data_IF_701305770674
#
_entry.id   IF_701305770674
#
_cell.length_a   1.000
_cell.length_b   1.000
_cell.length_c   1.000
_cell.angle_alpha   90.00
_cell.angle_beta   90.00
_cell.angle_gamma   90.00
#
_symmetry.space_group_name_H-M   'P 1'
#
loop_
_entity.id
_entity.type
_entity.pdbx_description
1 polymer ?
#
# COMPACT_ATOMS: atom_id res chain seq x y z
N UNK A 1 27.55 -37.12 12.81
CA UNK A 1 27.60 -35.69 12.99
C UNK A 1 28.21 -34.86 12.00
N UNK A 2 27.00 -34.38 11.14
CA UNK A 2 26.92 -32.94 10.39
C UNK A 2 25.52 -32.32 9.87
N UNK A 3 24.53 -32.71 11.34
CA UNK A 3 22.92 -32.29 11.07
C UNK A 3 22.69 -30.90 10.89
N UNK A 4 23.83 -29.97 10.97
CA UNK A 4 23.46 -28.64 11.25
C UNK A 4 23.30 -27.73 9.44
N UNK A 5 22.77 -27.81 8.98
CA UNK A 5 22.37 -26.36 8.24
C UNK A 5 22.24 -25.50 8.54
N UNK A 6 23.46 -24.32 8.03
CA UNK A 6 23.69 -23.06 8.11
C UNK A 6 22.80 -22.51 7.08
N UNK A 7 22.46 -21.33 7.27
CA UNK A 7 22.04 -20.27 6.24
C UNK A 7 23.34 -19.16 6.36
N UNK A 8 23.89 -18.89 5.21
CA UNK A 8 24.84 -18.11 5.25
C UNK A 8 25.26 -17.34 3.49
N UNK A 9 24.28 -16.07 3.71
CA UNK A 9 24.41 -15.66 1.85
C UNK A 9 25.66 -14.28 2.42
N UNK A 10 26.81 -14.11 1.29
CA UNK A 10 27.31 -13.15 1.73
C UNK A 10 26.56 -11.62 1.56
N UNK A 11 25.83 -11.64 0.87
CA UNK A 11 25.15 -10.43 0.81
C UNK A 11 23.54 -10.09 1.37
N UNK A 12 23.13 -11.32 2.40
CA UNK A 12 22.15 -11.40 3.30
C UNK A 12 22.19 -10.08 4.39
N UNK A 13 20.50 -10.29 5.26
CA UNK A 13 20.59 -9.83 6.27
C UNK A 13 21.26 -10.82 7.22
N UNK A 14 20.68 -9.99 8.99
CA UNK A 14 21.20 -10.96 9.85
C UNK A 14 20.22 -11.21 10.59
N UNK A 15 20.13 -12.62 10.49
CA UNK A 15 18.50 -13.16 11.48
C UNK A 15 19.24 -14.23 12.21
N UNK A 16 20.27 -13.80 13.55
CA UNK A 16 20.47 -14.36 14.64
C UNK A 16 21.47 -15.55 14.72
N UNK A 17 21.32 -16.29 15.70
CA UNK A 17 22.41 -17.29 15.97
C UNK A 17 22.05 -18.42 15.79
N UNK A 18 22.87 -19.56 14.96
CA UNK A 18 22.39 -20.58 15.18
C UNK A 18 22.60 -21.60 16.68
N UNK A 19 21.17 -21.83 17.30
CA UNK A 19 21.70 -22.21 18.77
C UNK A 19 22.23 -23.55 18.41
N UNK A 20 22.92 -24.26 17.81
CA UNK A 20 23.84 -25.57 17.64
C UNK A 20 24.67 -25.13 17.60
N UNK A 21 25.22 -24.76 16.41
CA UNK A 21 26.96 -24.21 16.15
C UNK A 21 27.40 -23.02 16.57
N UNK A 22 26.37 -22.41 16.97
CA UNK A 22 26.68 -20.70 17.33
C UNK A 22 27.44 -19.54 15.98
N UNK A 23 27.05 -20.31 15.04
CA UNK A 23 27.05 -18.99 13.66
C UNK A 23 26.35 -18.33 13.63
N UNK A 24 26.52 -17.25 13.03
CA UNK A 24 25.23 -16.27 12.44
C UNK A 24 24.58 -16.43 11.45
N UNK A 25 23.63 -16.89 11.46
CA UNK A 25 22.63 -17.21 10.15
C UNK A 25 22.34 -15.66 9.66
N UNK A 26 22.91 -15.55 8.41
CA UNK A 26 22.71 -14.46 7.30
C UNK A 26 22.17 -15.22 6.38
N UNK A 27 20.82 -14.43 6.00
CA UNK A 27 20.21 -14.69 4.58
C UNK A 27 19.54 -13.93 3.61
N UNK A 28 19.66 -13.70 2.22
CA UNK A 28 19.08 -12.67 1.27
C UNK A 28 17.71 -13.31 0.46
N UNK A 29 16.85 -12.82 1.30
CA UNK A 29 15.52 -12.49 0.95
C UNK A 29 14.88 -12.10 -0.66
N UNK A 30 15.71 -11.34 -1.10
CA UNK A 30 15.82 -10.89 -2.26
C UNK A 30 16.04 -11.89 -3.63
N UNK A 31 17.00 -12.85 -2.98
CA UNK A 31 17.07 -14.37 -4.35
C UNK A 31 16.14 -15.26 -4.14
N UNK A 32 15.04 -15.14 -2.98
CA UNK A 32 14.55 -16.72 -2.84
C UNK A 32 13.00 -16.29 -4.02
N UNK A 33 12.66 -17.71 -4.64
CA UNK A 33 11.51 -17.71 -5.54
C UNK A 33 10.42 -16.97 -4.97
N UNK A 34 9.94 -16.24 -3.45
CA UNK A 34 9.26 -15.34 -3.05
C UNK A 34 10.24 -14.89 -2.18
N UNK A 35 10.14 -13.19 -2.08
CA UNK A 35 11.18 -12.63 -0.61
C UNK A 35 9.68 -12.57 0.20
N UNK A 36 8.45 -12.38 0.06
CA UNK A 36 7.56 -12.30 1.09
C UNK A 36 7.87 -12.97 2.43
N UNK A 37 7.08 -12.61 3.60
CA UNK A 37 6.85 -13.36 4.55
C UNK A 37 6.55 -12.82 5.82
N UNK A 38 6.43 -13.76 7.03
CA UNK A 38 5.18 -13.58 8.13
C UNK A 38 6.25 -13.34 9.03
N UNK A 39 6.07 -12.68 10.12
CA UNK A 39 6.48 -13.29 11.32
C UNK A 39 5.36 -12.94 12.30
N UNK A 40 5.36 -14.50 13.20
CA UNK A 40 4.58 -14.27 13.91
C UNK A 40 4.97 -14.94 15.61
N UNK A 41 4.59 -14.58 16.54
CA UNK A 41 4.57 -14.71 17.90
C UNK A 41 3.73 -13.78 19.12
N UNK A 42 3.44 -14.06 19.95
CA UNK A 42 2.78 -13.76 21.24
C UNK A 42 2.96 -12.56 21.81
N UNK A 43 2.50 -11.49 22.17
CA UNK A 43 2.52 -10.12 22.62
C UNK A 43 3.59 -10.09 23.48
N UNK A 44 4.59 -9.59 23.63
CA UNK A 44 6.16 -9.43 24.28
C UNK A 44 6.82 -10.12 23.87
N UNK A 45 6.65 -11.62 22.71
CA UNK A 45 7.52 -12.08 22.66
C UNK A 45 9.46 -11.83 21.50
N UNK A 46 9.04 -10.40 21.42
CA UNK A 46 9.98 -9.94 20.57
C UNK A 46 9.55 -9.70 18.72
N UNK A 47 8.51 -9.61 18.56
CA UNK A 47 8.15 -9.58 17.03
C UNK A 47 8.91 -8.23 16.23
N UNK A 48 8.40 -7.47 17.15
CA UNK A 48 8.88 -5.67 16.64
C UNK A 48 10.18 -5.43 16.74
N UNK A 49 11.01 -6.16 18.14
CA UNK A 49 12.36 -6.02 18.21
C UNK A 49 13.08 -6.52 16.72
N UNK A 50 12.72 -8.02 16.78
CA UNK A 50 13.40 -8.55 15.34
C UNK A 50 12.91 -8.16 14.01
N UNK A 51 11.72 -7.44 14.19
CA UNK A 51 11.09 -6.56 12.51
C UNK A 51 12.36 -5.46 12.47
N UNK A 52 12.68 -4.12 13.64
CA UNK A 52 13.34 -3.23 14.04
C UNK A 52 15.02 -3.51 13.46
N UNK A 53 14.79 -5.13 13.89
CA UNK A 53 16.72 -5.18 13.57
C UNK A 53 16.71 -6.17 12.07
N UNK A 54 15.84 -6.66 11.30
CA UNK A 54 15.69 -6.51 9.93
C UNK A 54 16.15 -5.50 9.01
N UNK A 55 14.90 -4.62 9.35
CA UNK A 55 14.78 -3.40 8.71
C UNK A 55 16.45 -2.30 9.26
N UNK A 56 16.77 -2.51 10.36
CA UNK A 56 17.77 -1.54 10.08
C UNK A 56 19.58 -2.53 9.58
N UNK A 57 19.49 -3.98 9.35
CA UNK A 57 20.16 -4.26 8.41
C UNK A 57 19.53 -3.67 7.05
N UNK A 58 18.70 -3.80 6.62
CA UNK A 58 18.59 -3.67 5.35
C UNK A 58 19.01 -2.00 5.04
N UNK A 59 18.25 -1.03 5.86
CA UNK A 59 18.46 0.23 5.85
C UNK A 59 20.42 0.72 5.63
N UNK A 60 21.40 -0.12 6.76
CA UNK A 60 22.69 0.06 6.57
C UNK A 60 23.31 -0.53 5.16
N UNK A 61 22.81 -1.94 4.79
CA UNK A 61 23.46 -2.63 4.26
C UNK A 61 23.08 -2.76 2.46
N UNK A 62 22.61 -1.38 2.15
CA UNK A 62 22.36 -1.30 0.77
C UNK A 62 21.56 0.33 0.87
N UNK A 63 21.17 0.35 -0.59
CA UNK A 63 19.91 1.88 -0.78
C UNK A 63 18.26 1.29 -0.64
N UNK A 64 18.17 0.06 -0.29
CA UNK A 64 16.76 -0.22 -0.56
C UNK A 64 15.72 0.73 0.09
N UNK A 65 14.64 0.82 -0.27
CA UNK A 65 13.71 1.26 0.54
C UNK A 65 12.71 0.90 1.55
N UNK A 66 12.35 1.06 2.79
CA UNK A 66 11.52 1.22 3.77
C UNK A 66 10.37 1.21 4.03
N UNK A 67 8.85 0.44 3.76
CA UNK A 67 8.12 0.93 4.26
C UNK A 67 7.38 0.10 5.56
N UNK A 68 6.81 1.02 6.67
CA UNK A 68 5.88 0.50 7.33
C UNK A 68 5.21 0.61 7.58
N UNK A 69 3.73 -0.07 8.02
CA UNK A 69 2.50 0.40 7.99
C UNK A 69 2.30 -0.15 9.50
N UNK A 70 1.99 0.80 10.78
CA UNK A 70 1.87 0.78 11.58
C UNK A 70 0.45 0.92 12.35
N UNK A 71 -0.45 0.30 12.96
CA UNK A 71 -1.58 0.67 13.32
C UNK A 71 -1.60 0.89 14.86
N UNK A 72 -0.22 0.56 15.71
CA UNK A 72 -0.16 0.94 17.04
C UNK A 72 0.95 2.13 17.26
N UNK A 73 1.40 2.99 16.55
CA UNK A 73 2.84 3.75 16.15
C UNK A 73 3.74 3.55 17.12
N UNK A 74 4.09 1.87 17.33
CA UNK A 74 5.55 1.20 17.18
C UNK A 74 6.51 1.54 16.40
N UNK A 75 6.64 1.83 15.34
CA UNK A 75 7.84 2.49 14.87
C UNK A 75 8.27 4.27 14.03
N UNK A 76 7.35 4.63 14.88
CA UNK A 76 7.82 6.31 15.07
C UNK A 76 8.72 6.43 15.59
N UNK A 77 9.56 6.40 16.79
CA UNK A 77 10.96 6.99 17.09
C UNK A 77 12.01 5.69 15.76
N UNK A 78 12.03 4.97 15.38
CA UNK A 78 13.07 4.10 14.71
C UNK A 78 12.93 5.41 13.08
N UNK A 79 11.87 5.18 13.04
CA UNK A 79 11.62 6.00 11.61
C UNK A 79 12.73 7.57 11.84
N UNK A 80 12.19 8.24 12.99
CA UNK A 80 12.89 9.70 13.43
C UNK A 80 14.57 9.45 13.81
N UNK A 81 14.66 8.15 14.32
CA UNK A 81 16.35 7.90 14.25
C UNK A 81 16.84 7.14 12.88
N UNK A 82 16.10 7.09 11.51
CA UNK A 82 16.68 6.81 10.77
C UNK A 82 16.67 7.85 9.58
N UNK A 83 16.67 8.91 10.04
CA UNK A 83 15.70 10.53 9.16
C UNK A 83 14.70 9.96 8.28
N UNK A 84 13.70 9.15 8.89
CA UNK A 84 12.72 8.91 7.55
C UNK A 84 11.61 9.48 7.81
N UNK A 85 10.51 9.45 7.27
CA UNK A 85 9.56 9.97 7.37
C UNK A 85 8.07 9.20 7.86
N UNK A 86 7.16 10.23 8.85
CA UNK A 86 6.45 9.71 9.47
C UNK A 86 4.96 10.43 8.75
N UNK A 87 3.97 9.42 7.79
CA UNK A 87 2.81 9.72 7.49
C UNK A 87 2.05 9.35 8.59
N UNK A 88 1.26 10.36 9.18
CA UNK A 88 -0.09 10.42 10.38
C UNK A 88 -1.22 10.50 9.31
N UNK A 89 -1.74 9.34 9.09
CA UNK A 89 -3.40 9.90 8.21
C UNK A 89 -4.30 9.60 9.65
N UNK A 90 -4.68 10.95 9.68
CA UNK A 90 -5.54 11.45 10.29
C UNK A 90 -6.60 12.70 9.89
N UNK A 91 -7.95 12.82 10.36
CA UNK A 91 -8.66 13.63 9.98
C UNK A 91 -8.22 15.09 10.63
N UNK A 92 -7.54 15.23 11.60
CA UNK A 92 -6.94 16.19 12.37
C UNK A 92 -5.78 16.94 11.92
N UNK A 93 -4.89 16.29 10.59
CA UNK A 93 -3.46 16.09 10.09
C UNK A 93 -3.76 16.82 8.89
N UNK A 94 -3.17 17.86 8.27
CA UNK A 94 -2.96 18.73 7.01
C UNK A 94 -2.08 17.92 5.87
N UNK A 95 -1.90 16.45 6.12
CA UNK A 95 -1.43 15.20 5.32
C UNK A 95 -2.42 14.76 4.72
N UNK A 96 -2.17 14.66 3.13
CA UNK A 96 -3.07 14.10 2.19
C UNK A 96 -2.29 13.36 1.35
N UNK A 97 -2.89 12.08 1.13
CA UNK A 97 -2.98 11.22 -0.14
C UNK A 97 -3.86 11.31 -1.21
N UNK A 98 -3.58 11.35 -2.52
CA UNK A 98 -4.37 11.96 -3.63
C UNK A 98 -4.53 10.34 -4.81
N UNK A 99 -6.02 9.92 -4.28
CA UNK A 99 -6.02 8.64 -5.11
C UNK A 99 -5.63 8.59 -6.35
N UNK A 100 -5.96 9.73 -7.25
CA UNK A 100 -5.93 9.82 -8.56
C UNK A 100 -4.52 10.24 -8.75
N UNK A 101 -3.87 10.21 -7.77
CA UNK A 101 -2.03 10.18 -7.90
C UNK A 101 -1.84 9.26 -8.70
N UNK A 102 -0.85 9.80 -10.13
CA UNK A 102 -0.28 8.38 -11.26
C UNK A 102 0.10 9.64 -12.21
N UNK A 103 1.65 8.66 -12.79
CA UNK A 103 2.51 9.13 -13.55
C UNK A 103 2.12 9.83 -14.91
N UNK A 104 1.35 10.94 -14.85
CA UNK A 104 0.89 11.55 -15.67
C UNK A 104 1.22 11.88 -17.22
N UNK A 105 2.87 12.00 -16.88
CA UNK A 105 3.48 12.53 -17.81
C UNK A 105 4.14 11.43 -18.83
N UNK A 106 4.12 10.27 -17.85
CA UNK A 106 4.30 9.57 -19.63
C UNK A 106 3.23 8.66 -19.38
N UNK A 107 1.60 9.26 -19.56
CA UNK A 107 0.48 8.76 -20.29
C UNK A 107 0.62 8.79 -21.45
N UNK A 108 0.17 8.34 -22.78
CA UNK A 108 -0.27 8.31 -24.05
C UNK A 108 -1.66 8.02 -23.95
N UNK A 109 -2.40 8.40 -24.96
CA UNK A 109 -3.87 8.40 -25.26
C UNK A 109 -4.06 7.01 -25.29
N UNK A 110 -3.68 5.91 -26.13
CA UNK A 110 -3.94 4.56 -25.99
C UNK A 110 -3.64 3.97 -24.84
N UNK A 111 -3.36 4.04 -23.84
CA UNK A 111 -3.19 3.52 -22.18
C UNK A 111 -1.92 2.68 -23.05
N UNK A 112 -0.93 2.72 -23.58
CA UNK A 112 -0.12 1.49 -24.04
C UNK A 112 0.31 0.54 -22.98
N UNK A 113 1.00 1.84 -21.65
CA UNK A 113 1.51 0.77 -20.42
C UNK A 113 0.27 0.24 -19.41
N UNK A 114 -1.24 0.52 -19.95
CA UNK A 114 -2.12 0.04 -19.13
C UNK A 114 -2.38 0.84 -17.55
N UNK A 115 -1.94 2.22 -17.40
CA UNK A 115 -1.86 2.48 -16.32
C UNK A 115 -3.19 3.04 -16.25
N UNK A 116 -3.90 3.66 -16.93
CA UNK A 116 -5.71 3.86 -16.84
C UNK A 116 -6.58 2.99 -16.84
N UNK A 117 -6.14 1.59 -16.83
CA UNK A 117 -7.02 0.28 -16.50
C UNK A 117 -6.71 0.03 -15.42
N UNK A 118 -5.29 0.04 -15.06
CA UNK A 118 -5.29 0.02 -13.49
C UNK A 118 -5.72 0.89 -12.37
N UNK A 119 -5.40 1.96 -12.79
CA UNK A 119 -6.09 3.24 -12.09
C UNK A 119 -7.87 3.02 -12.24
N UNK A 120 -8.52 2.82 -12.93
CA UNK A 120 -9.93 2.16 -13.23
C UNK A 120 -10.25 1.53 -12.20
N UNK A 121 -9.45 -0.07 -12.39
CA UNK A 121 -9.97 -0.91 -11.41
C UNK A 121 -9.85 -0.60 -9.85
N UNK A 122 -8.88 0.38 -9.74
CA UNK A 122 -8.71 0.68 -8.51
C UNK A 122 -10.14 2.43 -7.90
N UNK A 123 -9.93 3.02 -8.65
CA UNK A 123 -11.32 3.70 -8.74
C UNK A 123 -12.70 3.09 -8.60
N UNK A 124 -12.62 1.93 -9.49
CA UNK A 124 -14.08 1.03 -9.04
C UNK A 124 -14.08 0.00 -7.66
N UNK A 125 -12.73 -0.15 -6.61
CA UNK A 125 -13.22 -0.32 -5.76
C UNK A 125 -13.18 0.67 -4.73
N UNK A 126 -12.19 1.67 -4.85
CA UNK A 126 -12.39 2.84 -4.08
C UNK A 126 -14.17 3.51 -3.91
N UNK A 127 -14.85 3.52 -5.23
CA UNK A 127 -16.40 4.49 -5.08
C UNK A 127 -17.18 3.26 -4.50
N UNK A 128 -17.03 2.06 -4.68
CA UNK A 128 -17.56 1.21 -4.27
C UNK A 128 -17.79 0.82 -2.52
N UNK A 129 -16.64 1.37 -1.95
CA UNK A 129 -15.93 1.20 -0.59
C UNK A 129 -16.44 2.60 -0.13
N UNK A 130 -16.94 3.63 -1.06
CA UNK A 130 -17.48 4.89 -0.34
C UNK A 130 -19.28 4.53 -0.61
N UNK A 131 -19.61 4.11 -1.53
CA UNK A 131 -21.08 3.54 -1.58
C UNK A 131 -21.64 2.51 -0.55
N UNK A 132 -20.67 1.51 -0.05
CA UNK A 132 -20.51 0.62 0.94
C UNK A 132 -21.78 -0.41 0.44
N UNK A 133 -21.85 -0.54 -0.50
CA UNK A 133 -22.26 -2.10 -0.91
C UNK A 133 -21.90 -1.99 -2.32
N UNK A 134 -22.49 -3.37 -3.36
CA UNK A 134 -21.56 -3.19 -4.40
C UNK A 134 -22.42 -2.98 -5.60
N UNK A 135 -20.95 -2.54 -6.62
CA UNK A 135 -21.50 -1.45 -7.76
C UNK A 135 -22.27 -2.69 -8.45
N UNK A 136 -23.31 -2.31 -9.12
CA UNK A 136 -24.06 -2.88 -9.69
C UNK A 136 -22.97 -2.48 -11.81
N UNK A 137 -23.94 -3.47 -12.84
CA UNK A 137 -22.96 -3.08 -13.63
C UNK A 137 -23.18 -1.34 -14.61
N UNK A 138 -23.78 -0.78 -14.64
CA UNK A 138 -24.10 0.24 -14.92
C UNK A 138 -23.39 1.26 -14.70
N UNK A 139 -23.65 1.33 -12.56
CA UNK A 139 -22.30 1.90 -12.03
C UNK A 139 -20.82 2.06 -12.46
N UNK A 140 -20.34 0.78 -12.75
CA UNK A 140 -19.06 0.38 -13.11
C UNK A 140 -18.85 0.79 -14.65
N UNK A 141 -19.49 0.41 -15.31
CA UNK A 141 -19.48 1.20 -16.61
C UNK A 141 -19.70 2.57 -16.90
N UNK A 142 -20.27 3.54 -15.55
CA UNK A 142 -20.00 5.00 -15.57
C UNK A 142 -18.93 5.53 -15.04
N UNK A 143 -18.14 4.22 -13.76
CA UNK A 143 -16.83 4.86 -13.49
C UNK A 143 -16.15 4.59 -14.33
N UNK A 144 -15.53 3.48 -14.79
CA UNK A 144 -14.79 3.18 -15.87
C UNK A 144 -14.55 4.03 -16.87
N UNK A 145 -15.55 4.72 -17.37
CA UNK A 145 -15.79 5.54 -18.48
C UNK A 145 -15.53 7.02 -18.19
N UNK A 146 -16.20 7.51 -16.88
CA UNK A 146 -15.27 8.81 -16.19
C UNK A 146 -13.71 8.95 -16.10
N UNK A 147 -13.40 7.49 -15.42
CA UNK A 147 -11.82 7.51 -15.04
C UNK A 147 -10.58 7.94 -16.36
N UNK A 148 -11.75 6.54 -17.87
CA UNK A 148 -10.72 7.05 -18.78
C UNK A 148 -11.01 8.44 -19.61
N UNK A 149 -12.03 8.71 -19.03
CA UNK A 149 -11.99 10.26 -19.88
C UNK A 149 -11.31 11.42 -19.43
N UNK A 150 -11.05 11.35 -18.01
CA UNK A 150 -10.30 12.16 -17.28
C UNK A 150 -8.93 11.96 -17.86
N UNK A 151 -8.00 10.88 -17.58
CA UNK A 151 -7.09 10.80 -18.14
C UNK A 151 -6.27 10.98 -19.82
N UNK A 152 -7.59 10.43 -20.22
CA UNK A 152 -7.14 10.91 -21.97
C UNK A 152 -7.10 11.93 -22.27
N UNK A 153 -7.93 12.93 -21.70
CA UNK A 153 -8.08 14.28 -22.07
C UNK A 153 -6.68 14.62 -20.91
N UNK A 154 -6.44 14.76 -20.27
CA UNK A 154 -5.24 15.09 -19.59
C UNK A 154 -3.76 14.56 -20.55
N UNK A 155 -4.14 13.21 -21.00
CA UNK A 155 -2.77 12.66 -22.09
C UNK A 155 -2.83 13.56 -23.20
N UNK A 156 -4.20 14.19 -23.67
CA UNK A 156 -3.72 14.52 -24.98
C UNK A 156 -3.65 16.41 -25.03
N UNK A 157 -3.56 16.98 -23.36
CA UNK A 157 -3.65 18.51 -22.96
C UNK A 157 -2.04 18.47 -23.12
N UNK A 158 -2.04 19.44 -23.70
CA UNK A 158 -0.26 20.26 -23.30
C UNK A 158 0.08 20.62 -22.17
N UNK A 159 -1.13 21.28 -21.29
CA UNK A 159 -1.04 21.19 -19.71
C UNK A 159 -1.47 20.18 -19.08
N UNK A 160 -0.11 18.82 -18.67
CA UNK A 160 -0.33 17.94 -18.45
C UNK A 160 -0.81 18.20 -16.72
N UNK A 161 -1.34 17.96 -15.66
CA UNK A 161 -2.02 17.80 -14.09
C UNK A 161 -2.42 16.96 -13.56
N UNK A 162 -1.62 16.78 -12.31
CA UNK A 162 -2.04 15.50 -11.88
C UNK A 162 -3.90 15.26 -11.19
N UNK A 163 -4.97 14.72 -11.32
CA UNK A 163 -5.97 14.95 -10.95
C UNK A 163 -6.47 15.22 -9.60
N UNK A 164 -7.57 15.53 -8.96
CA UNK A 164 -7.99 15.38 -7.63
C UNK A 164 -8.98 14.93 -7.63
N UNK A 165 -9.95 14.53 -6.80
CA UNK A 165 -11.31 13.83 -6.72
C UNK A 165 -12.11 14.50 -7.08
N UNK A 166 -12.12 15.92 -7.28
CA UNK A 166 -13.30 16.82 -7.67
C UNK A 166 -13.30 16.64 -8.96
N UNK A 167 -12.16 16.67 -9.89
CA UNK A 167 -12.28 16.76 -11.60
C UNK A 167 -12.82 16.02 -11.76
N UNK A 168 -12.65 14.17 -10.82
CA UNK A 168 -13.69 13.49 -11.19
C UNK A 168 -14.92 13.25 -10.38
N UNK A 169 -15.26 14.03 -9.82
CA UNK A 169 -16.93 14.30 -9.32
C UNK A 169 -17.28 15.15 -10.60
N UNK A 170 -17.04 16.34 -10.85
CA UNK A 170 -17.22 16.83 -11.67
C UNK A 170 -17.80 16.74 -13.63
N UNK A 171 -16.46 15.47 -13.63
CA UNK A 171 -16.85 14.81 -15.06
C UNK A 171 -18.16 13.83 -14.73
N UNK A 172 -18.45 13.04 -12.93
CA UNK A 172 -19.62 12.28 -12.99
C UNK A 172 -21.07 12.96 -13.15
N UNK A 173 -20.67 14.32 -12.39
CA UNK A 173 -21.95 15.22 -12.14
C UNK A 173 -22.45 15.55 -13.87
N UNK A 174 -21.63 15.52 -14.60
CA UNK A 174 -21.97 16.09 -16.02
C UNK A 174 -21.84 15.09 -16.85
N UNK A 175 -22.31 13.58 -16.44
CA UNK A 175 -23.11 12.24 -17.09
C UNK A 175 -24.47 12.70 -16.98
N UNK A 176 -25.07 11.57 -18.16
CA UNK A 176 -26.82 11.89 -18.51
C UNK A 176 -27.38 11.19 -17.47
N UNK A 177 -26.32 9.87 -17.29
CA UNK A 177 -27.35 9.03 -16.33
C UNK A 177 -27.74 9.10 -14.96
N UNK A 178 -28.70 8.80 -14.26
CA UNK A 178 -29.16 9.18 -12.72
C UNK A 178 -28.03 8.61 -11.99
N UNK A 179 -27.87 7.45 -12.40
CA UNK A 179 -26.48 6.87 -11.26
C UNK A 179 -25.97 7.22 -11.51
N UNK A 180 -24.66 7.99 -12.40
CA UNK A 180 -24.03 9.34 -11.97
C UNK A 180 -23.71 9.74 -11.09
N UNK A 181 -24.83 10.31 -10.81
CA UNK A 181 -26.00 11.14 -9.51
C UNK A 181 -25.18 10.76 -8.37
N UNK A 182 -25.78 9.69 -8.53
CA UNK A 182 -26.08 9.08 -7.46
C UNK A 182 -24.66 8.17 -6.70
N UNK A 183 -23.78 7.81 -7.78
CA UNK A 183 -22.12 7.68 -7.32
C UNK A 183 -21.29 9.01 -6.77
N UNK A 184 -21.90 10.13 -7.38
CA UNK A 184 -21.24 11.23 -7.03
C UNK A 184 -21.67 11.70 -5.58
N UNK A 185 -23.03 11.84 -5.01
CA UNK A 185 -23.69 11.96 -4.15
C UNK A 185 -23.04 11.00 -2.74
N UNK A 186 -22.57 9.78 -3.00
CA UNK A 186 -21.80 8.76 -2.20
C UNK A 186 -20.60 9.13 -1.97
N UNK A 187 -20.02 9.76 -2.89
CA UNK A 187 -18.35 10.87 -3.23
C UNK A 187 -18.44 12.25 -2.68
N UNK A 188 -19.61 12.57 -1.99
CA UNK A 188 -19.75 14.29 -1.38
C UNK A 188 -19.12 14.21 -0.41
N UNK A 189 -19.25 13.42 1.00
CA UNK A 189 -18.99 13.65 2.10
C UNK A 189 -17.26 13.58 1.78
N UNK A 190 -16.33 12.74 0.61
CA UNK A 190 -15.04 12.88 1.01
C UNK A 190 -14.40 14.02 -0.09
N UNK A 191 -15.44 14.36 -1.18
CA UNK A 191 -14.73 15.36 -2.28
C UNK A 191 -14.95 16.80 -1.13
N UNK A 192 -16.47 17.13 -0.90
CA UNK A 192 -16.88 18.55 -1.04
C UNK A 192 -17.08 18.31 0.39
N UNK A 193 -17.45 17.61 1.24
CA UNK A 193 -18.10 17.22 3.01
C UNK A 193 -16.93 17.47 3.61
N UNK A 194 -17.72 16.77 5.21
CA UNK A 194 -16.31 17.20 6.06
C UNK A 194 -15.21 15.96 6.14
N UNK A 195 -14.74 15.16 5.08
CA UNK A 195 -13.61 13.82 4.81
C UNK A 195 -13.17 14.36 3.83
N UNK A 196 -12.86 15.65 3.37
CA UNK A 196 -12.35 15.79 2.07
C UNK A 196 -10.62 15.72 1.83
N UNK A 197 -10.25 14.91 2.99
CA UNK A 197 -9.00 14.64 2.91
C UNK A 197 -8.38 13.72 1.74
N UNK A 198 -9.09 13.15 0.97
CA UNK A 198 -8.40 13.05 -0.47
C UNK A 198 -8.95 13.74 -1.76
N UNK A 199 -9.62 14.61 -1.80
CA UNK A 199 -9.68 15.87 -2.41
C UNK A 199 -8.18 16.73 -2.23
N UNK A 200 -7.09 16.54 -2.20
CA UNK A 200 -5.81 17.04 -2.50
C UNK A 200 -4.90 16.55 -3.09
N UNK A 201 -4.07 18.06 -3.57
CA UNK A 201 -2.81 17.17 -3.72
C UNK A 201 -1.82 16.43 -2.90
N UNK A 202 -1.14 15.05 -3.22
CA UNK A 202 -0.45 14.26 -2.08
C UNK A 202 0.72 15.46 -1.97
N UNK A 203 0.76 15.68 -0.51
CA UNK A 203 1.88 16.66 0.62
C UNK A 203 2.32 16.07 1.47
N UNK A 204 2.64 14.79 1.44
CA UNK A 204 3.22 13.77 2.47
C UNK A 204 4.63 13.87 1.83
N UNK A 205 5.38 14.09 2.16
CA UNK A 205 7.11 13.55 2.06
C UNK A 205 7.62 12.11 1.74
N UNK A 206 6.61 11.25 0.68
CA UNK A 206 6.79 9.64 0.70
C UNK A 206 8.42 9.62 -0.37
N UNK A 207 9.29 10.68 -0.49
CA UNK A 207 10.63 10.26 -1.22
C UNK A 207 11.79 10.21 0.11
N UNK A 208 11.38 9.59 0.16
CA UNK A 208 12.45 8.90 1.71
C UNK A 208 12.66 7.90 1.93
N UNK A 209 14.17 7.05 2.34
CA UNK A 209 14.39 5.62 2.23
C UNK A 209 13.54 5.16 3.37
N UNK A 210 13.07 5.76 4.36
CA UNK A 210 12.16 4.61 5.75
C UNK A 210 10.85 6.04 5.74
N UNK A 211 9.74 4.89 5.59
CA UNK A 211 8.45 5.98 5.76
C UNK A 211 7.58 4.92 6.48
N UNK A 212 6.98 5.38 7.38
CA UNK A 212 6.38 4.85 8.31
C UNK A 212 4.44 5.35 8.48
N UNK A 213 3.59 4.67 7.78
CA UNK A 213 2.58 5.00 7.55
C UNK A 213 2.17 4.77 8.91
N UNK A 214 1.38 5.76 9.92
CA UNK A 214 0.72 5.37 11.15
C UNK A 214 -0.91 5.34 10.95
N UNK A 215 -1.57 4.42 11.50
CA UNK A 215 -3.23 4.60 10.90
C UNK A 215 -4.05 4.23 12.16
N UNK A 216 -3.49 4.22 13.50
CA UNK A 216 -4.36 4.59 14.85
C UNK A 216 -4.92 5.66 14.67
N UNK A 217 -4.92 6.38 14.55
CA UNK A 217 -5.73 7.94 14.42
C UNK A 217 -6.71 8.28 13.29
N UNK A 218 -7.02 7.16 12.93
CA UNK A 218 -8.35 6.77 11.53
C UNK A 218 -9.37 6.48 12.25
N UNK A 219 -10.32 7.76 11.57
CA UNK A 219 -12.17 7.05 11.98
C UNK A 219 -12.51 5.82 11.65
N UNK A 220 -13.27 5.57 12.22
CA UNK A 220 -13.68 3.91 12.19
C UNK A 220 -14.58 4.69 10.29
N UNK A 221 -15.11 5.01 10.05
CA UNK A 221 -16.02 5.69 8.75
C UNK A 221 -14.53 5.19 7.54
N UNK A 222 -13.73 6.82 7.69
CA UNK A 222 -12.69 6.58 6.93
C UNK A 222 -11.61 5.41 6.63
N UNK A 223 -11.26 4.83 7.69
CA UNK A 223 -10.42 3.72 8.03
C UNK A 223 -10.17 2.87 6.76
N UNK A 224 -11.35 1.62 6.01
CA UNK A 224 -11.09 1.28 5.21
C UNK A 224 -10.86 2.05 3.47
N UNK A 225 -11.55 3.16 3.84
CA UNK A 225 -10.86 4.16 2.29
C UNK A 225 -9.49 4.83 2.16
N UNK A 226 -9.22 5.33 3.22
CA UNK A 226 -7.78 5.46 3.57
C UNK A 226 -6.57 4.21 3.56
N UNK A 227 -6.89 3.36 3.98
CA UNK A 227 -6.45 2.35 3.79
C UNK A 227 -6.22 1.70 2.55
N UNK A 228 -7.37 1.66 1.66
CA UNK A 228 -6.76 1.57 0.30
C UNK A 228 -6.31 2.58 -0.69
N UNK A 229 -6.30 3.98 -0.12
CA UNK A 229 -5.81 5.18 -0.80
C UNK A 229 -4.13 4.75 -0.47
N UNK A 230 -4.04 4.69 0.78
CA UNK A 230 -2.39 4.27 1.38
C UNK A 230 -2.16 2.90 0.88
N UNK A 231 -1.99 1.60 0.64
CA UNK A 231 -2.05 0.82 0.15
C UNK A 231 -1.93 1.03 -1.87
N UNK A 232 -2.63 1.53 -2.34
CA UNK A 232 -2.12 2.03 -3.66
C UNK A 232 -0.94 2.85 -3.61
N UNK A 233 -0.66 4.20 -2.87
CA UNK A 233 0.44 4.90 -2.82
C UNK A 233 1.94 4.18 -2.46
N UNK A 234 1.75 3.06 -1.73
CA UNK A 234 2.80 2.25 -1.44
C UNK A 234 2.93 1.19 -2.32
N UNK A 235 1.68 0.99 -3.02
CA UNK A 235 2.16 0.01 -4.80
C UNK A 235 2.80 0.69 -5.76
N UNK A 236 2.29 2.15 -5.96
CA UNK A 236 3.19 2.84 -7.23
C UNK A 236 4.57 3.16 -6.46
N UNK A 237 4.70 3.39 -5.30
CA UNK A 237 6.04 3.47 -4.76
C UNK A 237 6.91 2.34 -5.01
N UNK A 238 6.68 1.34 -4.59
CA UNK A 238 7.22 0.18 -4.95
C UNK A 238 7.55 -0.06 -6.21
N UNK A 239 6.40 -0.01 -7.34
CA UNK A 239 6.44 0.13 -8.95
C UNK A 239 7.45 1.08 -9.48
N UNK A 240 7.65 2.10 -8.84
CA UNK A 240 8.61 2.42 -9.60
C UNK A 240 9.77 3.03 -8.67
N UNK A 241 10.34 2.31 -7.76
CA UNK A 241 11.24 2.00 -7.00
C UNK A 241 12.11 0.41 -7.89
N UNK A 242 11.44 -0.69 -8.06
CA UNK A 242 11.44 -1.28 -9.38
C UNK A 242 12.02 -0.59 -10.83
N UNK A 243 10.77 0.02 -11.01
CA UNK A 243 12.26 0.62 -12.21
C UNK A 243 13.31 1.53 -12.30
N UNK A 244 13.78 1.41 -11.09
CA UNK A 244 15.17 2.97 -10.71
C UNK A 244 15.75 1.37 -10.26
N UNK A 245 15.75 -0.14 -10.21
CA UNK A 245 16.51 -1.52 -9.82
C UNK A 245 16.15 -1.28 -8.27
N UNK A 246 15.65 -0.30 -7.80
CA UNK A 246 15.98 -0.25 -6.13
C UNK A 246 14.76 -1.20 -5.50
N UNK A 247 15.01 -1.96 -4.37
CA UNK A 247 14.05 -3.12 -4.09
C UNK A 247 13.23 -2.05 -2.59
N UNK A 248 11.99 -2.64 -2.35
CA UNK A 248 10.73 -1.68 -1.91
C UNK A 248 11.07 -3.02 -0.11
N UNK A 249 11.18 -2.98 0.72
CA UNK A 249 10.53 -3.85 1.85
C UNK A 249 9.49 -3.37 2.50
N UNK A 250 7.90 -3.62 2.53
CA UNK A 250 7.32 -3.44 2.86
C UNK A 250 6.42 -4.03 4.67
N UNK A 251 6.73 -3.76 5.50
CA UNK A 251 6.33 -4.38 6.73
C UNK A 251 4.94 -3.82 6.62
N UNK A 252 4.08 -4.48 7.34
CA UNK A 252 2.78 -4.22 7.88
C UNK A 252 2.67 -4.87 9.06
N UNK A 253 2.68 -4.20 10.39
CA UNK A 253 2.49 -4.71 11.48
C UNK A 253 0.52 -4.70 12.23
N UNK A 254 0.30 -5.64 12.71
CA UNK A 254 -0.98 -6.62 13.18
C UNK A 254 -1.91 -6.37 11.75
N UNK A 255 -0.85 -7.05 10.66
CA UNK A 255 -1.14 -7.79 9.21
C UNK A 255 -2.79 -7.89 9.34
N UNK A 256 -3.12 -8.20 10.69
CA UNK A 256 -5.14 -8.95 10.30
C UNK A 256 -6.10 -7.24 10.38
N UNK A 257 -5.34 -6.50 10.71
CA UNK A 257 -6.16 -4.70 10.84
C UNK A 257 -6.44 -5.15 9.35
N UNK A 258 -5.53 -4.94 8.49
CA UNK A 258 -5.71 -4.47 6.90
C UNK A 258 -6.99 -5.45 6.37
N UNK A 259 -7.21 -6.67 6.88
CA UNK A 259 -8.12 -7.87 6.48
C UNK A 259 -9.45 -7.57 6.84
N UNK A 260 -9.63 -6.39 7.75
CA UNK A 260 -11.17 -6.47 8.76
C UNK A 260 -11.92 -5.86 7.37
N UNK A 261 -11.39 -5.13 6.43
CA UNK A 261 -12.43 -4.77 5.30
C UNK A 261 -12.00 -5.48 3.87
N UNK A 262 -12.84 -6.20 3.30
CA UNK A 262 -13.07 -7.42 1.95
C UNK A 262 -12.11 -6.28 1.17
N UNK A 263 -12.68 -5.33 0.76
CA UNK A 263 -12.01 -4.45 -0.17
C UNK A 263 -10.19 -4.02 -0.17
N UNK A 264 -9.59 -3.88 1.28
CA UNK A 264 -8.46 -3.83 1.55
C UNK A 264 -7.75 -5.26 1.66
N UNK A 265 -8.45 -6.63 2.33
CA UNK A 265 -8.24 -7.78 2.11
C UNK A 265 -7.43 -8.34 0.75
N UNK A 266 -8.53 -7.79 -0.22
CA UNK A 266 -8.50 -8.18 -1.95
C UNK A 266 -7.36 -7.55 -2.50
N UNK A 267 -7.56 -6.30 -2.50
CA UNK A 267 -6.06 -5.13 -2.64
C UNK A 267 -4.72 -5.96 -2.14
N UNK A 268 -4.96 -5.90 -0.52
CA UNK A 268 -3.36 -6.53 -0.14
C UNK A 268 -3.27 -7.83 -0.78
N UNK A 269 -3.93 -8.75 -1.05
CA UNK A 269 -3.40 -10.15 -1.58
C UNK A 269 -3.04 -9.96 -3.29
N UNK A 270 -3.49 -8.74 -3.96
CA UNK A 270 -3.08 -8.07 -5.09
C UNK A 270 -1.76 -7.89 -5.26
N UNK A 271 -1.41 -7.09 -3.89
CA UNK A 271 -0.33 -6.29 -4.05
C UNK A 271 0.43 -7.48 -3.67
N UNK A 272 0.20 -8.74 -2.69
CA UNK A 272 1.52 -9.79 -2.13
C UNK A 272 1.94 -10.26 -3.10
N UNK A 273 0.77 -10.81 -4.21
CA UNK A 273 0.77 -11.58 -5.76
C UNK A 273 1.98 -11.16 -6.49
N UNK A 274 1.75 -10.01 -6.80
CA UNK A 274 2.62 -9.10 -7.93
C UNK A 274 3.59 -8.21 -7.13
N UNK A 275 4.13 -8.06 -5.92
CA UNK A 275 5.21 -7.41 -4.96
C UNK A 275 6.76 -7.71 -5.74
N UNK A 276 6.75 -9.18 -5.38
CA UNK A 276 7.93 -9.78 -6.00
C UNK A 276 8.65 -9.05 -7.69
N UNK A 277 7.03 -8.88 -8.56
CA UNK A 277 7.92 -8.38 -10.05
C UNK A 277 8.14 -7.31 -10.08
N UNK A 278 7.39 -6.51 -8.95
CA UNK A 278 7.01 -4.76 -8.99
C UNK A 278 8.60 -3.92 -8.74
N UNK A 279 9.43 -5.75 -7.73
CA UNK A 279 10.75 -4.97 -7.21
C UNK A 279 10.45 -5.07 -5.34
N UNK A 280 9.67 -5.45 -4.90
CA UNK A 280 9.60 -5.22 -3.66
C UNK A 280 9.14 -6.12 -2.83
N UNK A 281 9.32 -6.58 -1.53
CA UNK A 281 8.86 -8.07 -0.53
C UNK A 281 8.12 -7.50 0.69
N UNK A 282 7.27 -7.99 0.56
CA UNK A 282 6.10 -8.02 2.09
C UNK A 282 6.34 -8.80 3.45
N UNK A 283 6.38 -8.03 4.46
CA UNK A 283 6.90 -9.04 5.17
C UNK A 283 4.89 -8.63 6.26
N UNK A 284 4.54 -9.67 6.63
CA UNK A 284 3.14 -9.56 7.64
C UNK A 284 4.17 -9.44 9.24
N UNK A 285 3.64 -8.89 10.09
CA UNK A 285 3.55 -8.90 11.69
C UNK A 285 1.88 -9.27 11.57
N UNK A 286 1.84 -10.63 12.87
CA UNK A 286 0.84 -10.91 13.52
C UNK A 286 0.86 -11.77 14.65
N UNK A 287 0.05 -11.14 15.70
CA UNK A 287 -0.17 -12.19 16.83
C UNK A 287 -0.78 -13.11 17.19
N UNK A 288 -1.62 -13.18 16.48
CA UNK A 288 -2.70 -14.42 16.23
C UNK A 288 -2.75 -14.56 15.15
N UNK A 289 -2.13 -15.99 14.65
CA UNK A 289 -2.34 -16.98 13.55
C UNK A 289 -3.06 -17.38 13.52
N UNK A 290 -4.28 -17.82 14.15
CA UNK A 290 -5.47 -18.60 13.89
C UNK A 290 -6.31 -17.50 13.21
N UNK A 291 -6.79 -16.44 13.92
CA UNK A 291 -7.20 -15.07 13.12
C UNK A 291 -7.04 -15.04 11.81
N UNK A 292 -5.34 -15.22 11.20
CA UNK A 292 -5.38 -15.23 9.76
C UNK A 292 -5.54 -16.84 9.05
N UNK A 293 -5.70 -17.39 9.88
CA UNK A 293 -5.32 -18.92 9.48
C UNK A 293 -7.40 -19.18 8.89
N UNK A 294 -8.26 -18.31 9.74
CA UNK A 294 -9.43 -18.56 9.37
C UNK A 294 -10.38 -17.52 8.17
N UNK A 295 -9.37 -16.30 7.84
CA UNK A 295 -8.82 -15.84 6.65
C UNK A 295 -8.60 -16.42 5.50
N UNK A 296 -9.85 -16.50 4.48
CA UNK A 296 -9.28 -17.54 3.45
C UNK A 296 -8.06 -16.60 2.62
N UNK A 297 -8.28 -15.28 2.20
CA UNK A 297 -7.44 -14.66 1.69
C UNK A 297 -6.64 -14.38 2.01
N UNK A 298 -5.90 -14.34 3.81
CA UNK A 298 -4.53 -14.03 4.26
C UNK A 298 -3.92 -15.54 3.82
N UNK A 299 -4.58 -16.96 4.41
CA UNK A 299 -3.86 -18.22 3.96
C UNK A 299 -3.28 -18.52 2.93
N UNK A 300 -3.84 -17.70 1.60
CA UNK A 300 -3.42 -17.54 0.43
C UNK A 300 -2.49 -17.21 0.17
N UNK A 301 -1.71 -16.44 0.84
CA UNK A 301 -0.82 -15.42 0.97
C UNK A 301 0.61 -16.43 1.90
N UNK A 302 0.25 -17.32 2.41
CA UNK A 302 1.17 -17.83 3.34
C UNK A 302 1.58 -19.27 2.28
N UNK A 303 1.11 -19.70 1.43
CA UNK A 303 1.22 -20.61 0.40
C UNK A 303 2.07 -20.31 -1.18
#
# INVERSE_FOLDING_TARGET
PFNVQELNDSTGNYYGINQISKNVNIGNRKKLINGNGFVFGVPGSGKSFFCKMEMGSVFLSGDDEIIVIDPMNEYFDIAETYGGTVVNMSTYTDNYVNPLEMDVWSLDPNDSKGMVREKGEFMLGLCEQCIGDSLNSRQKSIIDRCVRKLYIDIARSKGKYIPVMSDFYDILMAQPEDEAKDIALSLELFVNGSLNIFNHQTNVDVDNRFTVYGIRDLGTELSPITMLVMMESIQNRIVENGKRGKATWLYIDEFHVLLNSEYSAKYLQQLWKKVRKQGGLCTGITQNVVDLLQNYTATTMLA
#
